data_IF_052953194418
#
_entry.id   IF_052953194418
#
_cell.length_a   1.000
_cell.length_b   1.000
_cell.length_c   1.000
_cell.angle_alpha   90.00
_cell.angle_beta   90.00
_cell.angle_gamma   90.00
#
_symmetry.space_group_name_H-M   'P 1'
#
loop_
_entity.id
_entity.type
_entity.pdbx_description
1 polymer ?
#
# COMPACT_ATOMS: atom_id res chain seq x y z
N UNK A 1 -3.42 19.51 16.76
CA UNK A 1 -3.63 19.89 15.58
C UNK A 1 -5.10 20.23 15.58
N UNK A 2 -5.41 18.38 15.37
CA UNK A 2 -7.06 18.05 15.37
C UNK A 2 -7.99 18.39 16.38
N UNK A 3 -7.39 18.51 18.21
CA UNK A 3 -7.69 18.63 19.28
C UNK A 3 -9.27 19.50 19.40
N UNK A 4 -8.91 20.80 18.84
CA UNK A 4 -9.79 22.24 18.83
C UNK A 4 -11.03 21.85 17.88
N UNK A 5 -11.01 23.61 17.24
CA UNK A 5 -12.26 23.19 16.49
C UNK A 5 -12.04 22.98 15.08
N UNK A 6 -12.65 22.10 14.60
CA UNK A 6 -12.52 21.45 12.89
C UNK A 6 -13.27 22.24 11.92
N UNK A 7 -12.33 23.33 12.25
CA UNK A 7 -12.99 24.50 11.16
C UNK A 7 -11.56 24.51 10.15
N UNK A 8 -11.59 24.78 8.71
CA UNK A 8 -10.77 24.82 7.74
C UNK A 8 -9.47 26.03 8.21
N UNK A 9 -9.89 27.28 8.49
CA UNK A 9 -9.24 28.33 8.78
C UNK A 9 -7.77 27.88 10.18
N UNK A 10 -8.53 27.22 11.24
CA UNK A 10 -7.84 26.77 12.20
C UNK A 10 -6.65 25.60 12.06
N UNK A 11 -6.90 24.91 11.57
CA UNK A 11 -6.46 23.33 10.69
C UNK A 11 -5.21 23.64 9.63
N UNK A 12 -5.71 25.04 8.25
CA UNK A 12 -4.82 25.39 7.70
C UNK A 12 -3.73 26.44 8.68
N UNK A 13 -4.05 26.89 8.98
CA UNK A 13 -3.30 27.47 10.30
C UNK A 13 -2.41 26.83 11.56
N UNK A 14 -2.92 26.19 11.72
CA UNK A 14 -1.80 25.37 12.15
C UNK A 14 -0.77 24.16 11.51
N UNK A 15 -1.39 24.08 10.76
CA UNK A 15 -0.33 23.42 9.57
C UNK A 15 0.50 24.49 8.59
N UNK A 16 0.02 25.49 8.32
CA UNK A 16 0.90 26.63 7.99
C UNK A 16 1.89 26.65 9.03
N UNK A 17 1.50 26.75 10.24
CA UNK A 17 2.64 27.22 11.81
C UNK A 17 3.61 25.84 11.69
N UNK A 18 2.44 24.43 11.57
CA UNK A 18 3.19 23.61 11.60
C UNK A 18 4.67 23.15 10.56
N UNK A 19 4.73 23.57 9.64
CA UNK A 19 5.33 23.17 8.50
C UNK A 19 6.23 24.47 8.42
N UNK A 20 5.92 25.50 9.11
CA UNK A 20 6.83 26.90 8.80
C UNK A 20 6.90 27.65 7.26
N UNK A 21 6.13 27.31 6.41
CA UNK A 21 5.98 27.37 4.66
C UNK A 21 4.93 28.25 4.50
N UNK A 22 4.58 29.08 3.70
CA UNK A 22 3.16 29.08 3.28
C UNK A 22 2.65 27.93 2.37
N UNK A 23 1.95 27.75 2.50
CA UNK A 23 0.80 26.97 1.92
C UNK A 23 -0.56 27.86 0.75
N UNK A 24 0.37 27.33 -0.72
CA UNK A 24 0.15 28.24 -1.62
C UNK A 24 -1.46 27.61 -1.88
N UNK A 25 -2.72 28.04 -2.06
CA UNK A 25 -3.60 27.29 -2.31
C UNK A 25 -3.91 27.08 -4.14
N UNK A 26 -4.27 25.75 -4.27
CA UNK A 26 -4.85 24.90 -5.15
C UNK A 26 -3.25 24.86 -6.02
N UNK A 27 -1.89 24.98 -5.17
CA UNK A 27 -0.91 23.77 -5.29
C UNK A 27 -0.04 23.37 -4.66
N UNK A 28 -0.72 23.08 -3.38
CA UNK A 28 -0.40 22.74 -2.36
C UNK A 28 -1.39 20.98 -1.67
N UNK A 29 -0.89 20.36 -2.45
CA UNK A 29 -1.26 18.66 -1.54
C UNK A 29 -1.26 18.42 -0.34
N UNK A 30 -1.60 18.10 0.74
CA UNK A 30 -1.93 17.50 1.95
C UNK A 30 -1.86 16.12 2.22
N UNK A 31 -0.99 15.68 2.03
CA UNK A 31 -0.69 14.43 2.40
C UNK A 31 -1.00 13.66 3.93
N UNK A 32 -1.83 12.48 4.70
CA UNK A 32 -2.37 12.57 5.73
C UNK A 32 -2.02 11.06 5.99
N UNK A 33 -0.81 10.54 6.30
CA UNK A 33 -0.49 9.47 6.69
C UNK A 33 -1.52 8.68 7.37
N UNK A 34 -1.20 7.48 7.70
CA UNK A 34 -2.49 6.21 8.67
C UNK A 34 -3.45 7.12 9.16
N UNK A 35 -4.47 7.46 8.77
CA UNK A 35 -5.20 8.60 9.00
C UNK A 35 -6.52 7.92 10.13
N UNK A 36 -6.21 6.45 10.13
CA UNK A 36 -7.05 5.70 11.14
C UNK A 36 -6.52 6.40 13.07
N UNK A 37 -4.92 6.56 13.32
CA UNK A 37 -4.72 7.18 14.30
C UNK A 37 -5.05 8.12 14.56
N UNK A 38 -5.59 9.33 13.75
CA UNK A 38 -6.55 10.49 14.59
C UNK A 38 -7.49 10.18 13.36
N UNK A 39 -8.70 9.79 14.63
CA UNK A 39 -10.25 10.05 14.04
C UNK A 39 -10.55 11.49 13.74
N UNK A 40 -10.37 12.31 14.53
CA UNK A 40 -10.69 14.02 14.50
C UNK A 40 -10.08 14.16 12.97
N UNK A 41 -8.70 13.94 12.83
CA UNK A 41 -8.69 14.04 11.82
C UNK A 41 -9.30 14.16 9.84
N UNK A 42 -9.99 12.41 10.20
CA UNK A 42 -10.84 12.04 9.20
C UNK A 42 -12.29 12.84 9.51
N UNK A 43 -12.66 13.36 10.44
CA UNK A 43 -14.02 13.61 10.88
C UNK A 43 -13.81 15.39 10.26
N UNK A 44 -12.19 16.20 10.11
CA UNK A 44 -12.01 17.48 9.44
C UNK A 44 -12.18 17.36 8.45
N UNK A 45 -11.91 16.11 7.45
CA UNK A 45 -11.51 16.15 6.13
C UNK A 45 -13.22 16.71 4.93
N UNK A 46 -13.96 16.59 5.66
CA UNK A 46 -15.29 17.06 5.34
C UNK A 46 -15.60 18.61 4.51
N UNK A 47 -14.65 19.06 5.77
CA UNK A 47 -14.95 20.67 6.18
C UNK A 47 -13.73 21.00 5.17
N UNK A 48 -11.89 20.75 5.28
CA UNK A 48 -11.36 21.03 4.30
C UNK A 48 -11.27 20.30 3.13
N UNK A 49 -12.09 19.67 2.77
CA UNK A 49 -12.83 19.32 1.17
C UNK A 49 -13.98 20.59 0.62
N UNK A 50 -14.54 20.85 1.73
CA UNK A 50 -15.60 22.18 1.45
C UNK A 50 -14.67 23.10 0.98
N UNK A 51 -14.07 23.35 2.03
CA UNK A 51 -13.00 24.89 1.92
C UNK A 51 -12.35 24.99 0.69
N UNK A 52 -11.38 23.73 -0.31
CA UNK A 52 -11.48 23.56 -1.37
C UNK A 52 -10.00 24.39 -1.72
N UNK A 53 -9.32 24.75 -0.48
CA UNK A 53 -7.67 25.68 -0.90
C UNK A 53 -6.51 25.03 -1.32
N UNK A 54 -6.76 23.23 -0.80
CA UNK A 54 -5.73 22.30 -0.81
C UNK A 54 -6.58 21.06 -1.76
N UNK A 55 -5.66 20.43 -1.99
CA UNK A 55 -5.77 18.71 -2.53
C UNK A 55 -5.69 17.74 -0.85
N UNK A 56 -6.61 16.96 -0.38
CA UNK A 56 -6.21 16.34 0.17
C UNK A 56 -5.91 14.72 -0.23
N UNK A 57 -5.10 13.86 0.43
CA UNK A 57 -5.30 12.19 0.03
C UNK A 57 -4.68 11.87 1.57
N UNK A 58 -5.14 10.53 1.94
CA UNK A 58 -5.43 10.10 3.21
C UNK A 58 -4.72 8.85 2.83
N UNK A 59 -3.96 8.06 3.65
CA UNK A 59 -3.14 6.82 3.74
C UNK A 59 -3.81 6.13 4.95
N UNK A 60 -4.07 4.85 4.78
CA UNK A 60 -4.23 4.13 5.91
C UNK A 60 -4.10 2.41 5.92
N UNK A 61 -3.53 2.13 7.18
CA UNK A 61 -3.62 0.20 6.62
C UNK A 61 -5.14 -0.54 6.74
N UNK A 62 -5.17 -1.57 5.68
CA UNK A 62 -6.23 -2.74 5.81
C UNK A 62 -5.96 -3.67 7.53
N UNK A 63 -4.89 -3.46 7.79
CA UNK A 63 -5.15 -3.99 9.16
C UNK A 63 -5.60 -3.80 10.43
N UNK A 64 -5.95 -2.88 10.62
CA UNK A 64 -6.88 -2.12 11.25
C UNK A 64 -8.16 -2.46 11.27
N UNK A 65 -7.96 -3.09 12.79
CA UNK A 65 -8.59 -4.10 13.40
C UNK A 65 -9.57 -3.33 14.01
N UNK A 66 -11.19 -2.56 13.60
CA UNK A 66 -11.78 -1.49 14.08
C UNK A 66 -11.03 -0.08 13.88
N UNK A 67 -11.79 0.59 12.95
CA UNK A 67 -11.28 1.90 12.78
C UNK A 67 -12.12 2.43 14.42
N UNK A 68 -11.81 3.22 15.14
CA UNK A 68 -12.32 4.00 16.43
C UNK A 68 -13.44 4.36 15.85
N UNK A 69 -13.82 4.62 16.86
CA UNK A 69 -15.46 4.85 16.05
C UNK A 69 -15.87 6.60 15.66
N UNK A 70 -15.66 6.52 14.71
CA UNK A 70 -15.34 7.98 14.14
C UNK A 70 -16.63 8.65 14.54
N UNK A 71 -16.93 9.78 14.69
CA UNK A 71 -17.95 10.74 15.33
C UNK A 71 -18.78 11.06 13.99
N UNK A 72 -17.81 11.13 12.83
CA UNK A 72 -19.41 11.15 11.39
C UNK A 72 -18.29 10.92 10.07
N UNK A 73 -18.66 9.62 9.61
CA UNK A 73 -17.78 9.03 8.36
C UNK A 73 -17.96 10.16 7.12
N UNK A 74 -17.42 10.84 5.95
CA UNK A 74 -17.68 11.41 5.29
C UNK A 74 -17.84 11.11 3.85
N UNK A 75 -18.55 10.87 3.74
CA UNK A 75 -19.68 9.88 2.59
C UNK A 75 -19.92 10.55 1.24
N UNK A 76 -19.31 10.78 0.50
CA UNK A 76 -19.52 11.74 -0.48
C UNK A 76 -18.24 12.52 -0.98
N UNK A 77 -17.01 12.99 0.30
CA UNK A 77 -16.21 13.36 -0.07
C UNK A 77 -14.90 12.68 0.08
N UNK A 78 -14.65 11.46 0.18
CA UNK A 78 -13.77 11.05 -0.20
C UNK A 78 -14.06 9.80 -1.48
N UNK A 79 -12.88 9.50 -2.31
CA UNK A 79 -12.62 8.68 -3.15
C UNK A 79 -11.54 7.49 -2.97
N UNK A 80 -11.95 6.22 -2.38
CA UNK A 80 -11.34 5.41 -1.80
C UNK A 80 -10.16 4.54 -3.01
N UNK A 81 -9.17 4.61 -3.02
CA UNK A 81 -8.24 3.66 -4.03
C UNK A 81 -7.76 2.77 -3.24
N UNK A 82 -7.77 1.33 -3.45
CA UNK A 82 -7.18 0.44 -2.68
C UNK A 82 -6.06 -0.04 -3.59
N UNK A 83 -4.82 0.22 -2.97
CA UNK A 83 -3.38 -0.04 -3.31
C UNK A 83 -2.99 -1.46 -3.25
N UNK A 84 -2.39 -2.67 -4.30
CA UNK A 84 -2.02 -3.83 -4.06
C UNK A 84 -0.65 -3.79 -4.51
N UNK A 85 0.13 -5.55 -3.98
CA UNK A 85 1.21 -5.79 -4.45
C UNK A 85 1.55 -5.62 -5.93
N UNK A 86 2.26 -5.08 -6.37
CA UNK A 86 2.39 -5.07 -7.77
C UNK A 86 2.31 -6.81 -7.98
N UNK A 87 1.40 -6.53 -8.95
CA UNK A 87 1.54 -7.50 -10.28
C UNK A 87 2.81 -8.54 -10.88
N UNK A 88 2.67 -9.37 -11.71
CA UNK A 88 3.58 -9.85 -12.42
C UNK A 88 4.24 -8.32 -13.72
N UNK A 89 3.34 -8.03 -14.46
CA UNK A 89 3.50 -7.13 -15.46
C UNK A 89 4.20 -6.03 -15.06
N UNK A 90 4.05 -5.53 -13.37
CA UNK A 90 4.52 -4.39 -12.84
C UNK A 90 5.64 -5.16 -12.04
N UNK A 91 6.33 -6.15 -11.69
CA UNK A 91 7.46 -7.00 -11.78
C UNK A 91 8.21 -6.52 -12.87
N UNK A 92 7.85 -7.59 -13.93
CA UNK A 92 8.47 -7.29 -14.77
C UNK A 92 8.78 -5.72 -15.46
N UNK A 93 8.20 -4.69 -15.18
CA UNK A 93 8.30 -3.24 -15.63
C UNK A 93 9.53 -2.92 -14.81
N UNK A 94 9.40 -3.32 -13.31
CA UNK A 94 10.51 -2.90 -12.13
C UNK A 94 11.56 -3.51 -12.77
N UNK A 95 12.06 -4.48 -13.65
CA UNK A 95 13.13 -5.30 -13.54
C UNK A 95 13.20 -4.80 -15.11
N UNK A 96 12.75 -3.84 -15.64
CA UNK A 96 13.43 -3.26 -16.67
C UNK A 96 13.14 -4.09 -18.04
N UNK A 97 11.96 -4.80 -18.44
CA UNK A 97 11.51 -5.91 -19.17
C UNK A 97 10.73 -4.29 -20.51
N UNK A 98 11.18 -4.40 -21.49
CA UNK A 98 10.80 -3.12 -22.21
C UNK A 98 9.32 -3.30 -22.19
N UNK A 99 8.21 -2.06 -22.97
CA UNK A 99 7.33 -2.08 -23.16
C UNK A 99 7.01 -2.94 -24.73
N UNK A 100 7.97 -3.07 -25.10
CA UNK A 100 7.92 -3.36 -26.69
C UNK A 100 7.57 -5.40 -26.59
N UNK A 101 8.26 -5.71 -25.48
CA UNK A 101 8.58 -7.30 -25.02
C UNK A 101 7.22 -7.69 -24.31
N UNK A 102 6.83 -7.07 -23.42
CA UNK A 102 5.15 -7.47 -23.00
C UNK A 102 4.53 -7.08 -23.91
N UNK A 103 4.36 -5.90 -24.80
CA UNK A 103 3.34 -6.39 -26.12
C UNK A 103 3.25 -7.30 -27.32
N UNK A 104 4.58 -7.74 -27.13
CA UNK A 104 4.74 -8.96 -27.94
C UNK A 104 4.46 -10.24 -27.05
N UNK A 105 4.68 -10.63 -25.76
CA UNK A 105 4.06 -11.35 -25.52
C UNK A 105 2.45 -11.65 -24.83
N UNK A 106 1.96 -10.33 -24.98
CA UNK A 106 0.40 -10.16 -25.29
C UNK A 106 -0.13 -10.49 -26.29
N UNK A 107 0.60 -10.12 -27.46
CA UNK A 107 0.07 -10.52 -28.93
C UNK A 107 -0.03 -12.64 -29.12
N UNK A 108 1.57 -12.99 -28.59
CA UNK A 108 1.23 -14.15 -29.11
C UNK A 108 0.23 -15.04 -27.97
N UNK A 109 -0.23 -14.49 -26.97
CA UNK A 109 -1.27 -14.87 -25.83
C UNK A 109 -2.80 -14.63 -26.36
N UNK A 110 -2.64 -13.95 -27.24
CA UNK A 110 -4.07 -13.16 -27.63
C UNK A 110 -4.42 -14.40 -28.99
N UNK A 111 -3.14 -14.70 -29.86
CA UNK A 111 -3.06 -15.67 -31.08
C UNK A 111 -3.05 -16.90 -30.79
N UNK A 112 -2.99 -17.58 -29.08
CA UNK A 112 -1.79 -18.40 -29.29
C UNK A 112 -1.25 -19.20 -29.59
N UNK A 113 0.44 -18.54 -30.29
CA UNK A 113 1.12 -18.54 -30.52
C UNK A 113 2.49 -18.59 -29.57
N UNK A 114 3.41 -19.81 -30.52
CA UNK A 114 4.62 -20.16 -29.01
C UNK A 114 5.37 -18.64 -28.90
N UNK A 115 5.49 -18.20 -27.86
CA UNK A 115 6.74 -17.03 -27.65
C UNK A 115 8.35 -17.98 -27.93
N UNK A 116 9.18 -16.91 -28.94
CA UNK A 116 10.70 -17.23 -28.63
C UNK A 116 11.19 -17.54 -27.60
N UNK A 117 12.02 -19.13 -27.79
CA UNK A 117 12.28 -19.32 -26.81
C UNK A 117 13.53 -19.03 -25.99
N UNK A 118 14.29 -17.56 -26.35
CA UNK A 118 15.12 -16.93 -26.07
C UNK A 118 14.12 -15.77 -24.87
N UNK A 119 13.02 -15.28 -25.23
CA UNK A 119 12.36 -14.73 -24.59
C UNK A 119 11.33 -15.44 -23.36
N UNK A 120 10.81 -16.75 -23.89
CA UNK A 120 10.20 -17.62 -23.02
C UNK A 120 10.90 -17.72 -21.98
N UNK A 121 12.27 -18.57 -22.01
CA UNK A 121 13.22 -18.40 -20.85
C UNK A 121 13.65 -17.54 -19.85
N UNK A 122 13.27 -16.45 -20.27
CA UNK A 122 13.95 -15.15 -19.67
C UNK A 122 12.80 -14.89 -18.73
N UNK A 123 11.76 -14.86 -19.38
CA UNK A 123 9.85 -14.93 -19.05
C UNK A 123 9.82 -15.42 -17.71
N UNK A 124 10.17 -17.05 -18.22
CA UNK A 124 10.27 -18.09 -16.93
C UNK A 124 10.90 -17.68 -15.87
N UNK A 125 12.39 -17.30 -15.92
CA UNK A 125 13.58 -17.24 -14.71
C UNK A 125 12.89 -15.95 -14.04
N UNK A 126 12.48 -14.69 -14.97
CA UNK A 126 11.60 -13.58 -13.66
C UNK A 126 10.47 -13.79 -12.90
N UNK A 127 9.65 -14.56 -13.30
CA UNK A 127 8.30 -15.66 -13.01
C UNK A 127 8.88 -15.90 -11.87
N UNK A 128 9.87 -17.30 -11.76
CA UNK A 128 10.38 -17.91 -10.89
C UNK A 128 10.63 -16.76 -9.88
N UNK A 129 11.86 -15.73 -9.84
CA UNK A 129 11.99 -14.67 -9.08
C UNK A 129 10.84 -13.88 -7.91
N UNK A 130 9.43 -13.92 -9.14
CA UNK A 130 8.35 -13.28 -8.55
C UNK A 130 8.22 -13.77 -7.97
N UNK A 131 7.48 -15.45 -7.91
CA UNK A 131 7.03 -16.05 -7.02
C UNK A 131 7.55 -16.28 -5.55
N UNK A 132 9.20 -16.30 -5.54
CA UNK A 132 9.90 -16.10 -4.36
C UNK A 132 9.81 -14.18 -3.85
N UNK A 133 9.80 -13.80 -4.55
CA UNK A 133 10.08 -12.04 -4.16
C UNK A 133 8.47 -11.65 -3.78
N UNK A 134 7.29 -11.94 -4.58
CA UNK A 134 6.29 -11.63 -4.62
C UNK A 134 5.99 -10.27 -5.01
N UNK A 135 5.03 -9.73 -5.18
CA UNK A 135 5.23 -8.19 -5.28
C UNK A 135 4.74 -7.30 -3.80
N UNK A 136 5.22 -7.35 -2.99
CA UNK A 136 5.58 -6.19 -2.01
C UNK A 136 6.57 -4.98 -2.99
N UNK A 137 5.77 -4.10 -2.25
CA UNK A 137 7.43 -3.26 -3.15
C UNK A 137 8.49 -2.83 -2.58
N UNK A 138 8.73 -2.80 -1.09
CA UNK A 138 10.47 -2.66 -0.79
C UNK A 138 10.72 -4.38 -0.82
N UNK A 139 10.43 -5.25 -1.00
CA UNK A 139 10.74 -6.78 -1.79
C UNK A 139 11.33 -6.07 -2.71
N UNK A 140 10.00 -6.50 -4.04
CA UNK A 140 10.70 -6.42 -5.29
C UNK A 140 11.64 -4.87 -5.15
N UNK A 141 11.64 -3.27 -5.25
CA UNK A 141 12.80 -2.83 -5.07
C UNK A 141 14.20 -3.68 -4.31
N UNK A 142 14.32 -3.83 -3.28
CA UNK A 142 15.34 -4.98 -3.03
C UNK A 142 16.06 -5.77 -4.29
N UNK A 143 15.40 -6.56 -4.62
CA UNK A 143 15.74 -7.69 -5.70
C UNK A 143 16.08 -6.74 -6.84
N UNK A 144 15.31 -5.65 -6.95
CA UNK A 144 16.01 -5.06 -8.37
C UNK A 144 17.39 -4.36 -8.09
N UNK A 145 17.70 -3.67 -7.12
CA UNK A 145 19.00 -3.29 -6.84
C UNK A 145 19.62 -4.38 -6.43
N UNK A 146 19.93 -5.55 -5.78
CA UNK A 146 21.01 -6.45 -5.50
C UNK A 146 20.79 -7.80 -5.97
N UNK A 147 19.54 -8.10 -6.59
CA UNK A 147 19.63 -9.64 -6.98
C UNK A 147 19.96 -10.36 -6.05
N UNK A 148 20.02 -9.99 -4.77
CA UNK A 148 19.81 -10.85 -3.49
C UNK A 148 18.91 -11.55 -2.76
N UNK A 149 18.53 -12.71 -2.91
CA UNK A 149 17.25 -13.26 -2.32
C UNK A 149 17.61 -13.21 -0.94
N UNK A 150 18.85 -13.55 -0.14
CA UNK A 150 18.65 -13.83 1.48
C UNK A 150 18.15 -12.56 1.75
N UNK A 151 18.42 -11.26 1.41
CA UNK A 151 18.28 -9.86 1.65
C UNK A 151 16.36 -9.60 1.49
N UNK A 152 15.81 -9.90 0.42
CA UNK A 152 14.39 -9.92 0.10
C UNK A 152 14.12 -10.95 1.03
N UNK A 153 14.30 -12.00 1.11
CA UNK A 153 13.94 -12.90 2.54
C UNK A 153 13.40 -12.28 4.15
N UNK A 154 14.55 -11.42 4.11
CA UNK A 154 15.09 -10.75 5.40
C UNK A 154 13.57 -9.49 5.79
N UNK A 155 13.73 -8.59 4.78
CA UNK A 155 12.57 -7.85 4.06
C UNK A 155 11.44 -8.43 4.22
N UNK A 156 10.97 -9.36 3.43
CA UNK A 156 9.98 -10.40 3.88
C UNK A 156 9.35 -10.57 4.98
N UNK A 157 10.73 -11.23 5.79
CA UNK A 157 10.27 -10.90 7.68
C UNK A 157 10.20 -9.86 8.51
N UNK A 158 10.86 -8.97 8.20
CA UNK A 158 10.97 -7.74 8.75
C UNK A 158 8.98 -7.01 7.98
N UNK A 159 8.86 -7.11 7.31
CA UNK A 159 7.18 -6.46 7.20
C UNK A 159 5.78 -7.75 7.47
N UNK A 160 6.60 -9.38 7.90
CA UNK A 160 5.81 -10.05 8.46
C UNK A 160 5.71 -9.51 10.24
N UNK A 161 6.88 -9.21 11.12
CA UNK A 161 6.95 -8.55 12.24
C UNK A 161 6.47 -7.38 12.61
N UNK A 162 6.68 -6.34 11.51
CA UNK A 162 5.65 -5.28 11.66
C UNK A 162 3.97 -5.39 11.44
N UNK A 163 3.65 -6.58 11.07
CA UNK A 163 1.94 -6.94 10.80
C UNK A 163 1.74 -7.52 11.83
N UNK A 164 2.76 -8.23 12.62
CA UNK A 164 2.64 -8.63 13.92
C UNK A 164 2.18 -7.90 14.94
N UNK A 165 3.56 -6.72 15.12
CA UNK A 165 2.97 -5.57 16.22
C UNK A 165 1.80 -4.97 15.83
N UNK A 166 1.10 -4.74 14.58
CA UNK A 166 0.10 -4.07 14.15
C UNK A 166 -1.00 -4.42 15.10
N UNK A 167 -1.24 -6.34 14.47
CA UNK A 167 -2.22 -6.67 14.62
C UNK A 167 -2.46 -6.53 16.78
N UNK A 168 -1.30 -6.75 17.07
CA UNK A 168 -1.10 -6.37 18.66
C UNK A 168 -1.71 -5.42 18.89
N UNK A 169 -1.11 -4.27 18.24
CA UNK A 169 -1.62 -2.87 18.75
C UNK A 169 -3.30 -2.55 18.69
N UNK A 170 -3.78 -2.73 17.48
CA UNK A 170 -5.07 -2.95 17.10
C UNK A 170 -5.59 -3.65 17.37
N UNK A 171 -6.02 -5.25 17.52
CA UNK A 171 -6.80 -6.19 18.53
C UNK A 171 -7.31 -5.52 19.46
N UNK A 172 -8.26 -4.99 19.99
CA UNK A 172 -8.64 -5.04 21.62
C UNK A 172 -9.40 -5.80 22.12
N UNK A 173 -9.97 -6.93 21.18
CA UNK A 173 -10.34 -8.25 21.42
C UNK A 173 -9.66 -9.35 20.87
N UNK A 174 -9.59 -10.12 21.05
CA UNK A 174 -9.19 -11.82 20.24
C UNK A 174 -7.91 -11.35 19.61
N UNK A 175 -7.12 -10.78 20.05
CA UNK A 175 -5.70 -10.15 19.69
C UNK A 175 -4.97 -11.65 19.53
N UNK A 176 -5.04 -12.79 20.65
CA UNK A 176 -4.12 -13.57 20.43
C UNK A 176 -4.44 -14.52 19.10
N UNK A 177 -6.16 -14.90 19.10
CA UNK A 177 -6.90 -15.85 18.02
C UNK A 177 -6.54 -14.82 16.09
N UNK A 178 -6.70 -13.36 16.47
CA UNK A 178 -5.92 -13.14 15.05
C UNK A 178 -4.57 -13.80 14.87
N UNK A 179 -3.78 -13.34 15.98
CA UNK A 179 -2.40 -13.35 16.00
C UNK A 179 -2.17 -15.04 14.80
N UNK A 180 -2.78 -16.01 16.27
CA UNK A 180 -3.13 -17.44 16.12
C UNK A 180 -3.41 -17.88 14.57
N UNK A 181 -4.95 -17.09 13.86
CA UNK A 181 -4.78 -17.33 12.35
C UNK A 181 -3.86 -16.72 11.57
N UNK A 182 -2.95 -15.77 11.70
CA UNK A 182 -2.29 -14.75 11.26
C UNK A 182 -1.24 -15.28 11.11
N UNK A 183 -0.26 -16.30 12.23
CA UNK A 183 0.42 -17.33 12.39
C UNK A 183 0.09 -18.81 11.55
N UNK A 184 -1.32 -19.04 10.98
CA UNK A 184 -1.01 -20.11 10.62
C UNK A 184 -1.38 -20.01 8.78
N UNK A 185 -1.66 -18.58 8.23
CA UNK A 185 -1.47 -18.48 7.37
C UNK A 185 -0.78 -19.30 6.28
N UNK A 186 0.43 -19.51 6.68
CA UNK A 186 1.22 -19.95 5.78
C UNK A 186 1.25 -21.52 5.93
N UNK A 187 1.11 -21.98 6.94
CA UNK A 187 0.66 -23.60 7.00
C UNK A 187 -0.30 -23.49 6.18
N UNK A 188 -1.39 -23.33 6.62
CA UNK A 188 -2.74 -24.07 5.74
C UNK A 188 -2.88 -23.27 4.32
N UNK A 189 -1.81 -22.59 3.91
CA UNK A 189 -1.20 -22.25 2.21
C UNK A 189 -1.39 -23.65 1.56
N UNK A 190 -0.02 -24.07 2.48
CA UNK A 190 0.91 -25.18 2.32
C UNK A 190 0.20 -26.32 2.06
N UNK A 191 -1.01 -26.82 3.04
CA UNK A 191 -1.95 -27.67 2.98
C UNK A 191 -2.66 -27.94 2.11
N UNK A 192 -2.97 -26.77 1.42
CA UNK A 192 -4.08 -26.71 -0.09
C UNK A 192 -3.41 -27.01 -1.13
N UNK A 193 -2.34 -26.68 -1.04
CA UNK A 193 -0.66 -26.80 -2.55
C UNK A 193 -0.35 -28.00 -2.45
N UNK A 194 -0.56 -29.33 -1.53
CA UNK A 194 -0.48 -30.48 -1.59
C UNK A 194 -1.37 -31.25 -2.01
#
# INVERSE_FOLDING_TARGET
>A
MFDGDLNADTIITALTAFFRQKLDPHKTLVFLDEIQECPRARTAIKFLVEDGRFDYIESGSLLGVRYKTVPSYPVGYETQLRMFPLDFEEFLAANNVQKGTLSYLRTCFEKDEPVNDAVHTTIIQLFRYYVITGGMPDAVQRFVDTHDIAQVVQIQNDILALYRQDISKYAVQDRQRIRDIFDRLPSELNTKSS
#
